data_IF_909739113406
#
_entry.id   IF_909739113406
#
_cell.length_a   1.000
_cell.length_b   1.000
_cell.length_c   1.000
_cell.angle_alpha   90.00
_cell.angle_beta   90.00
_cell.angle_gamma   90.00
#
_symmetry.space_group_name_H-M   'P 1'
#
loop_
_entity.id
_entity.type
_entity.pdbx_description
1 polymer ?
#
# COMPACT_ATOMS: atom_id res chain seq x y z
N UNK A 1 -5.82 -11.45 16.82
CA UNK A 1 -5.03 -10.73 15.85
C UNK A 1 -3.56 -10.54 16.78
N UNK A 2 -3.18 -9.28 17.76
CA UNK A 2 -2.89 -8.95 18.33
C UNK A 2 -1.91 -10.18 19.15
N UNK A 3 -2.19 -10.41 19.71
CA UNK A 3 -1.96 -12.08 20.48
C UNK A 3 -0.79 -12.89 19.87
N UNK A 4 -1.60 -13.26 18.88
CA UNK A 4 -1.47 -14.28 18.27
C UNK A 4 -0.26 -13.67 17.05
N UNK A 5 -0.52 -12.66 15.99
CA UNK A 5 0.87 -12.42 14.82
C UNK A 5 0.84 -10.73 15.09
N UNK A 6 0.97 -10.27 16.68
CA UNK A 6 1.18 -9.01 16.86
C UNK A 6 0.93 -7.66 16.08
N UNK A 7 0.05 -7.92 15.17
CA UNK A 7 -0.76 -6.85 14.48
C UNK A 7 -1.90 -5.90 15.02
N UNK A 8 -1.89 -5.01 15.40
CA UNK A 8 -2.92 -3.63 15.64
C UNK A 8 -3.51 -2.65 14.66
N UNK A 9 -4.79 -3.00 14.59
CA UNK A 9 -5.49 -2.27 13.45
C UNK A 9 -6.10 -0.85 14.44
N UNK A 10 -5.89 0.16 13.43
CA UNK A 10 -6.61 1.42 14.03
C UNK A 10 -7.84 1.73 13.27
N UNK A 11 -9.16 1.32 14.23
CA UNK A 11 -10.13 1.51 13.20
C UNK A 11 -10.31 3.10 12.91
N UNK A 12 -9.77 3.58 13.30
CA UNK A 12 -10.42 5.44 12.27
C UNK A 12 -9.55 5.82 10.75
N UNK A 13 -8.02 4.88 10.98
CA UNK A 13 -7.57 5.21 9.69
C UNK A 13 -7.54 4.11 8.64
N UNK A 14 -7.93 2.65 9.34
CA UNK A 14 -8.00 1.59 8.44
C UNK A 14 -6.65 1.12 8.36
N UNK A 15 -5.72 1.43 9.49
CA UNK A 15 -4.13 0.56 9.32
C UNK A 15 -4.21 -0.20 10.15
N UNK A 16 -3.56 -1.31 9.79
CA UNK A 16 -3.00 -2.24 10.18
C UNK A 16 -1.21 -2.23 10.71
N UNK A 17 -0.58 -2.28 11.94
CA UNK A 17 0.43 -2.27 12.40
C UNK A 17 1.46 -3.11 12.97
N UNK A 18 2.42 -3.78 12.72
CA UNK A 18 2.91 -4.40 13.38
C UNK A 18 4.56 -4.00 14.11
N UNK A 19 4.86 -4.50 15.23
CA UNK A 19 6.22 -4.20 15.31
C UNK A 19 7.35 -4.76 14.73
N UNK A 20 7.54 -6.10 13.75
CA UNK A 20 8.32 -6.72 13.62
C UNK A 20 7.94 -6.91 11.48
N UNK A 21 7.17 -6.54 11.07
CA UNK A 21 6.48 -6.70 9.59
C UNK A 21 5.54 -5.11 9.44
N UNK A 22 6.38 -4.62 8.04
CA UNK A 22 5.18 -3.43 7.54
C UNK A 22 4.20 -3.90 6.70
N UNK A 23 2.93 -3.47 7.15
CA UNK A 23 1.87 -3.53 6.37
C UNK A 23 1.42 -2.31 4.89
N UNK A 24 1.70 -3.06 3.62
CA UNK A 24 2.10 -2.56 2.58
C UNK A 24 1.23 -2.59 1.83
N UNK A 25 0.11 -1.59 2.39
CA UNK A 25 -1.46 -1.62 1.05
C UNK A 25 -1.03 -1.22 -0.25
N UNK A 26 -1.21 -1.99 -1.40
CA UNK A 26 -1.14 -1.50 -2.34
C UNK A 26 -2.41 -1.11 -2.69
N UNK A 27 -3.10 -0.67 -2.32
CA UNK A 27 -4.44 0.32 -3.03
C UNK A 27 -4.23 1.78 -2.36
N UNK A 28 -3.38 2.08 -1.17
CA UNK A 28 -2.49 3.24 -0.82
C UNK A 28 -1.72 3.57 -1.68
N UNK A 29 -1.17 2.90 -2.06
CA UNK A 29 -0.27 3.47 -3.54
C UNK A 29 -0.99 3.52 -4.44
N UNK A 30 -1.76 2.60 -4.98
CA UNK A 30 -2.66 3.37 -6.10
C UNK A 30 -3.51 4.48 -5.81
N UNK A 31 -4.11 4.72 -4.66
CA UNK A 31 -4.48 5.71 -5.11
C UNK A 31 -3.46 7.55 -5.11
N UNK A 32 -2.72 6.97 -4.41
CA UNK A 32 -1.01 8.31 -4.16
C UNK A 32 -0.54 8.43 -5.83
N UNK A 33 0.06 7.82 -6.12
CA UNK A 33 1.38 6.96 -6.71
C UNK A 33 0.93 6.53 -8.07
N UNK A 34 -0.32 5.58 -8.44
CA UNK A 34 -0.47 5.25 -9.75
C UNK A 34 -0.55 5.99 -10.64
N UNK A 35 -1.42 7.12 -10.47
CA UNK A 35 -1.00 8.06 -11.56
C UNK A 35 -2.66 7.73 -12.35
N UNK A 36 -3.30 6.50 -11.77
CA UNK A 36 -4.96 6.34 -12.44
C UNK A 36 -6.25 7.00 -12.19
N UNK A 37 -6.87 7.13 -13.48
CA UNK A 37 -8.01 8.21 -12.40
C UNK A 37 -9.07 7.27 -11.65
N UNK A 38 -9.81 7.78 -11.00
CA UNK A 38 -10.42 7.44 -9.89
C UNK A 38 -11.51 6.35 -10.35
N UNK A 39 -12.06 6.23 -11.24
CA UNK A 39 -12.86 4.98 -11.91
C UNK A 39 -11.89 3.97 -12.42
N UNK A 40 -10.80 3.86 -12.21
CA UNK A 40 -9.60 2.68 -13.02
C UNK A 40 -8.87 2.41 -11.39
N UNK A 41 -9.37 2.37 -10.36
CA UNK A 41 -8.29 2.25 -9.29
C UNK A 41 -8.90 0.99 -8.47
N UNK A 42 -9.99 0.00 -8.73
CA UNK A 42 -9.84 -0.97 -8.40
C UNK A 42 -8.87 -2.10 -8.99
N UNK A 43 -9.05 -3.51 -8.33
CA UNK A 43 -7.61 -4.18 -9.03
C UNK A 43 -7.97 -4.75 -10.48
N UNK A 44 -9.06 -5.34 -10.94
CA UNK A 44 -9.25 -5.45 -12.12
C UNK A 44 -8.24 -4.65 -12.82
N UNK A 45 -8.62 -3.37 -12.60
CA UNK A 45 -8.27 -2.26 -13.85
C UNK A 45 -7.34 -1.59 -13.69
N UNK A 46 -6.18 -1.58 -11.99
CA UNK A 46 -5.01 -1.90 -11.95
C UNK A 46 -4.21 -2.54 -12.35
N UNK A 47 -4.74 -4.33 -12.51
CA UNK A 47 -3.70 -5.21 -13.41
C UNK A 47 -4.37 -5.06 -14.33
N UNK A 48 -4.84 -4.62 -15.37
CA UNK A 48 -4.64 -4.31 -16.69
C UNK A 48 -3.49 -3.26 -17.01
N UNK A 49 -3.90 -2.08 -16.25
CA UNK A 49 -3.17 -1.12 -16.58
C UNK A 49 -1.55 -1.36 -16.35
N UNK A 50 -0.97 -2.14 -14.90
CA UNK A 50 0.30 -1.79 -14.55
C UNK A 50 1.18 -3.10 -14.79
N UNK A 51 0.14 -4.53 -14.91
CA UNK A 51 0.52 -5.85 -15.02
C UNK A 51 0.45 -6.15 -16.96
N UNK A 52 -0.45 -5.13 -17.31
CA UNK A 52 -0.73 -5.87 -18.52
C UNK A 52 -1.54 -7.16 -18.97
N UNK A 53 -2.03 -7.40 -17.99
CA UNK A 53 -3.18 -8.87 -18.50
C UNK A 53 -4.73 -9.19 -17.69
N UNK A 54 -5.53 -9.61 -18.89
CA UNK A 54 -7.06 -9.76 -18.10
C UNK A 54 -7.16 -10.79 -17.14
N UNK A 55 -6.89 -10.09 -15.49
CA UNK A 55 -7.52 -11.03 -14.36
C UNK A 55 -9.09 -11.60 -14.50
N UNK A 56 -9.05 -13.44 -13.96
CA UNK A 56 -10.11 -13.36 -13.75
C UNK A 56 -11.23 -12.67 -13.25
N UNK A 57 -12.95 -12.60 -13.82
CA UNK A 57 -13.73 -11.81 -12.74
C UNK A 57 -14.74 -12.72 -12.29
N UNK A 58 -15.18 -12.49 -11.27
CA UNK A 58 -16.24 -13.04 -10.83
C UNK A 58 -17.45 -12.05 -10.22
N UNK A 59 -18.69 -12.03 -10.85
CA UNK A 59 -19.78 -11.18 -10.29
C UNK A 59 -19.72 -11.32 -8.28
N UNK A 60 -19.61 -10.00 -7.79
CA UNK A 60 -19.65 -10.32 -6.21
C UNK A 60 -20.86 -11.38 -6.02
N UNK A 61 -22.05 -10.76 -6.23
CA UNK A 61 -23.46 -11.89 -6.02
C UNK A 61 -22.89 -13.25 -5.85
N UNK A 62 -22.60 -13.46 -7.15
CA UNK A 62 -22.01 -15.22 -7.66
C UNK A 62 -20.92 -15.49 -6.87
N UNK A 63 -20.82 -14.88 -5.97
CA UNK A 63 -19.36 -15.98 -5.07
C UNK A 63 -19.99 -16.79 -4.36
N UNK A 64 -20.74 -16.47 -3.30
CA UNK A 64 -21.27 -17.29 -2.68
C UNK A 64 -21.97 -18.85 -2.94
N UNK A 65 -22.26 -18.52 -4.11
CA UNK A 65 -23.13 -19.54 -4.78
C UNK A 65 -21.95 -20.60 -5.61
N UNK A 66 -21.40 -19.88 -6.01
CA UNK A 66 -20.24 -20.88 -6.76
C UNK A 66 -18.94 -21.12 -5.54
N UNK A 67 -19.32 -21.23 -4.48
CA UNK A 67 -18.33 -21.73 -3.63
C UNK A 67 -18.87 -23.29 -3.33
N UNK A 68 -20.52 -22.97 -3.71
CA UNK A 68 -20.98 -24.17 -3.52
C UNK A 68 -21.09 -25.24 -4.46
N UNK A 69 -21.52 -24.34 -5.96
CA UNK A 69 -21.58 -25.00 -7.14
C UNK A 69 -20.54 -25.11 -8.29
N UNK A 70 -19.31 -24.34 -8.12
CA UNK A 70 -18.39 -24.26 -8.87
C UNK A 70 -16.88 -23.96 -7.93
N UNK A 71 -16.47 -24.61 -6.69
CA UNK A 71 -15.37 -24.28 -6.43
C UNK A 71 -14.00 -24.03 -6.94
N UNK A 72 -13.85 -24.80 -7.94
CA UNK A 72 -12.35 -24.80 -9.05
C UNK A 72 -12.50 -23.39 -9.31
N UNK A 73 -13.77 -22.67 -10.11
CA UNK A 73 -14.04 -21.61 -10.57
C UNK A 73 -13.37 -20.30 -9.13
N UNK A 74 -14.52 -20.29 -8.17
CA UNK A 74 -14.17 -19.75 -7.22
C UNK A 74 -12.56 -19.74 -6.44
N UNK A 75 -11.72 -20.54 -6.30
CA UNK A 75 -10.27 -20.64 -5.83
C UNK A 75 -9.10 -20.40 -7.21
N UNK A 76 -9.73 -20.53 -8.64
CA UNK A 76 -8.96 -20.07 -9.91
C UNK A 76 -8.79 -18.43 -9.50
N UNK A 77 -10.51 -17.79 -9.34
CA UNK A 77 -10.37 -16.55 -8.81
C UNK A 77 -9.79 -16.11 -7.63
N UNK A 78 -9.77 -16.97 -6.44
CA UNK A 78 -9.06 -15.93 -5.53
C UNK A 78 -7.68 -16.28 -5.52
N UNK A 79 -6.77 -16.94 -6.38
CA UNK A 79 -5.49 -17.30 -6.61
C UNK A 79 -5.07 -16.31 -7.77
N UNK A 80 -6.09 -15.86 -8.74
CA UNK A 80 -5.96 -14.86 -9.43
C UNK A 80 -5.63 -13.74 -8.87
N UNK A 81 -6.52 -13.58 -7.58
CA UNK A 81 -6.67 -11.75 -7.26
C UNK A 81 -5.08 -11.91 -6.14
N UNK A 82 -4.65 -12.92 -5.65
CA UNK A 82 -2.96 -13.00 -5.01
C UNK A 82 -2.16 -12.61 -5.48
N UNK A 83 -1.84 -13.03 -7.04
CA UNK A 83 -1.08 -13.13 -8.19
C UNK A 83 -0.69 -11.55 -8.52
N UNK A 84 -1.89 -11.37 -8.58
CA UNK A 84 -1.86 -9.44 -9.15
C UNK A 84 -1.69 -8.90 -8.16
N UNK A 85 -2.33 -9.33 -6.75
CA UNK A 85 -1.50 -8.53 -5.67
C UNK A 85 0.02 -8.20 -5.36
N UNK A 86 0.48 -9.51 -5.49
CA UNK A 86 1.47 -10.02 -5.60
C UNK A 86 2.89 -9.39 -6.36
N UNK A 87 2.28 -9.45 -7.57
CA UNK A 87 3.18 -9.31 -9.20
C UNK A 87 3.24 -7.60 -8.81
N UNK A 88 2.01 -6.99 -8.58
CA UNK A 88 1.67 -5.26 -8.14
C UNK A 88 2.64 -5.00 -7.47
N UNK A 89 3.00 -5.78 -6.29
CA UNK A 89 3.18 -5.46 -4.74
C UNK A 89 5.56 -5.13 -5.66
N UNK A 90 5.43 -6.81 -6.05
CA UNK A 90 7.20 -6.63 -5.96
C UNK A 90 7.08 -5.99 -7.23
N UNK A 91 6.80 -5.61 -8.14
CA UNK A 91 6.97 -4.93 -9.62
C UNK A 91 7.15 -3.68 -9.76
N UNK A 92 6.16 -2.83 -8.60
CA UNK A 92 5.75 -1.51 -8.54
C UNK A 92 5.91 -0.92 -7.15
N UNK A 93 5.76 -1.53 -6.18
CA UNK A 93 5.04 -0.90 -4.76
C UNK A 93 6.48 -1.33 -4.45
N UNK A 94 7.34 -2.39 -3.85
CA UNK A 94 7.96 -2.71 -3.36
C UNK A 94 9.78 -2.20 -3.23
N UNK A 95 10.13 -1.68 -4.84
CA UNK A 95 11.40 -0.68 -5.12
C UNK A 95 10.58 0.38 -4.88
N UNK A 96 9.99 1.32 -4.87
CA UNK A 96 9.33 2.56 -5.15
C UNK A 96 9.19 3.06 -3.73
N UNK A 97 8.47 1.93 -2.74
CA UNK A 97 8.36 2.33 -1.51
C UNK A 97 9.80 2.37 -0.63
N UNK A 98 10.39 1.17 -0.74
CA UNK A 98 11.77 1.31 -0.21
C UNK A 98 12.79 1.96 -1.01
N UNK A 99 12.88 2.59 -1.70
CA UNK A 99 13.71 3.55 -2.42
C UNK A 99 13.31 5.04 -1.54
N UNK A 100 12.17 5.15 -1.63
CA UNK A 100 11.95 6.48 -1.31
C UNK A 100 12.32 6.36 0.23
N UNK A 101 12.13 5.43 0.88
CA UNK A 101 12.68 5.24 2.81
C UNK A 101 14.02 5.17 2.72
N UNK A 102 14.81 5.26 1.84
CA UNK A 102 16.50 5.67 2.18
C UNK A 102 16.45 6.85 2.25
N UNK A 103 15.70 7.79 1.29
CA UNK A 103 16.15 9.64 1.40
C UNK A 103 15.34 9.79 2.49
N UNK A 104 13.77 9.34 2.51
CA UNK A 104 13.25 9.92 3.08
C UNK A 104 13.35 9.48 4.80
N UNK A 105 13.47 10.04 5.85
CA UNK A 105 13.70 9.21 7.66
C UNK A 105 12.53 8.74 8.13
N UNK A 106 12.16 7.85 7.34
CA UNK A 106 10.82 7.39 7.87
C UNK A 106 10.69 5.69 7.48
N UNK A 107 9.85 5.26 8.56
CA UNK A 107 9.68 3.62 8.11
C UNK A 107 8.77 3.39 7.05
N UNK A 108 8.95 2.32 6.01
CA UNK A 108 8.29 2.18 4.69
C UNK A 108 6.59 2.53 4.93
N UNK A 109 6.51 1.66 5.98
CA UNK A 109 4.58 1.89 5.73
C UNK A 109 4.41 3.02 6.07
N UNK A 110 5.02 3.96 6.99
CA UNK A 110 4.50 5.69 6.78
C UNK A 110 5.11 6.24 5.62
N UNK A 111 5.66 5.68 5.23
CA UNK A 111 5.97 6.55 3.56
C UNK A 111 5.37 6.21 2.66
N UNK A 112 4.27 4.90 2.56
CA UNK A 112 3.27 4.56 1.99
C UNK A 112 1.45 5.65 2.84
N UNK A 113 1.75 5.70 3.69
CA UNK A 113 0.40 6.19 4.29
C UNK A 113 0.54 7.39 4.21
N UNK A 114 1.54 8.41 4.42
CA UNK A 114 1.66 9.75 4.41
C UNK A 114 1.52 10.85 3.39
N UNK A 115 1.06 11.74 2.65
CA UNK A 115 0.50 12.75 1.86
C UNK A 115 2.04 12.66 1.11
N UNK A 116 1.86 12.90 -0.01
CA UNK A 116 2.99 13.46 -0.65
C UNK A 116 3.86 14.64 -0.04
N UNK A 117 2.61 16.07 0.30
CA UNK A 117 3.28 17.09 0.71
C UNK A 117 3.86 16.71 1.99
N UNK A 118 3.23 16.21 3.01
CA UNK A 118 4.32 15.86 4.02
C UNK A 118 5.43 15.16 3.83
N UNK A 119 5.58 14.17 2.99
CA UNK A 119 6.91 13.56 2.74
C UNK A 119 7.76 15.01 1.95
N UNK A 120 7.44 15.73 1.34
CA UNK A 120 8.23 16.74 0.58
C UNK A 120 8.68 17.72 2.33
N UNK A 121 8.05 18.17 2.99
CA UNK A 121 8.36 18.91 4.19
C UNK A 121 9.32 18.16 4.99
N UNK A 122 9.53 16.93 4.94
CA UNK A 122 9.85 16.62 6.01
C UNK A 122 11.83 16.07 5.18
N UNK A 123 11.75 16.23 3.74
CA UNK A 123 12.87 15.92 2.94
C UNK A 123 13.47 17.43 2.99
N UNK A 124 12.95 18.77 3.19
CA UNK A 124 13.33 20.06 3.38
C UNK A 124 13.54 20.16 4.76
N UNK A 125 12.88 19.30 5.98
CA UNK A 125 13.35 19.66 7.08
C UNK A 125 14.81 18.75 7.39
N UNK A 126 14.89 17.83 6.35
CA UNK A 126 16.62 17.14 6.55
C UNK A 126 18.13 18.21 5.94
N UNK A 127 17.24 18.81 4.90
CA UNK A 127 18.14 19.21 4.11
C UNK A 127 18.67 20.63 5.38
N UNK A 128 17.16 21.39 5.80
CA UNK A 128 17.89 22.89 6.82
C UNK A 128 18.74 22.45 7.91
N UNK A 129 18.31 21.07 8.69
CA UNK A 129 18.87 20.58 9.48
C UNK A 129 20.76 20.45 8.76
N UNK A 130 21.00 19.63 8.28
CA UNK A 130 22.13 19.95 7.51
C UNK A 130 22.93 21.36 7.33
N UNK A 131 21.79 22.48 6.89
CA UNK A 131 22.98 23.66 6.94
C UNK A 131 22.72 24.54 7.98
N UNK A 132 22.22 23.86 9.35
CA UNK A 132 22.40 24.19 10.44
C UNK A 132 21.15 25.59 10.43
N UNK A 133 20.51 25.62 9.36
CA UNK A 133 19.38 26.89 9.72
C UNK A 133 18.35 26.41 10.79
N UNK A 134 17.69 27.17 11.68
CA UNK A 134 17.08 27.39 12.24
C UNK A 134 15.28 26.72 11.59
N UNK A 135 14.51 25.53 12.20
CA UNK A 135 13.56 24.61 11.62
C UNK A 135 12.81 25.10 12.83
N UNK A 136 11.78 26.45 12.66
CA UNK A 136 10.63 26.58 13.35
C UNK A 136 9.15 25.72 13.48
N UNK A 137 9.81 24.18 12.80
CA UNK A 137 8.51 23.30 12.67
C UNK A 137 8.62 22.21 14.02
N UNK A 138 7.71 22.13 14.95
CA UNK A 138 7.59 21.05 15.93
C UNK A 138 8.11 19.67 15.51
N UNK A 139 9.29 19.03 15.66
CA UNK A 139 9.88 17.89 15.64
C UNK A 139 9.08 17.04 16.54
N UNK A 140 8.51 16.05 16.73
CA UNK A 140 7.56 15.50 17.43
C UNK A 140 8.16 13.94 17.56
N UNK A 141 9.02 13.95 16.80
CA UNK A 141 9.66 12.71 15.97
C UNK A 141 11.08 12.50 15.99
N UNK A 142 12.03 12.82 17.38
CA UNK A 142 13.18 12.23 17.68
C UNK A 142 13.11 11.73 18.73
N UNK A 143 12.96 10.78 19.95
CA UNK A 143 13.26 10.58 20.77
C UNK A 143 12.47 8.80 20.43
#
# INVERSE_FOLDING_TARGET
>A
MNEEIGFQCDNNQGECRAKFSCHLDCFAWVKRDSYLPQGSQGLKAVTKAKLRYDPLEVNPEDMVRFAMEQPQTMASYSVSDDVATYYLYMTYVHPFIFSLATIIPMLPDEVLWKGSGTLCEILLMVQVCLVNIFCHVSITYAS
#
